data_IF_064908170074
#
_entry.id   IF_064908170074
#
_cell.length_a   1.000
_cell.length_b   1.000
_cell.length_c   1.000
_cell.angle_alpha   90.00
_cell.angle_beta   90.00
_cell.angle_gamma   90.00
#
_symmetry.space_group_name_H-M   'P 1'
#
loop_
_entity.id
_entity.type
_entity.pdbx_description
1 polymer ?
#
# COMPACT_ATOMS: atom_id res chain seq x y z
N UNK A 1 8.63 -11.28 -22.22
CA UNK A 1 6.97 -10.64 -21.34
C UNK A 1 7.61 -8.75 -21.86
N UNK A 2 8.82 -8.37 -21.64
CA UNK A 2 8.92 -6.82 -22.31
C UNK A 2 8.94 -6.60 -23.92
N UNK A 3 10.29 -7.84 -23.95
CA UNK A 3 10.17 -7.67 -26.19
C UNK A 3 8.93 -8.02 -26.90
N UNK A 4 8.22 -9.11 -25.99
CA UNK A 4 6.50 -8.53 -26.24
C UNK A 4 5.66 -7.68 -26.70
N UNK A 5 5.83 -7.14 -25.34
CA UNK A 5 4.98 -5.47 -25.13
C UNK A 5 5.38 -4.83 -26.56
N UNK A 6 6.88 -4.84 -26.96
CA UNK A 6 7.51 -3.87 -27.35
C UNK A 6 7.09 -4.21 -28.56
N UNK A 7 6.94 -5.25 -29.24
CA UNK A 7 6.11 -6.71 -30.45
C UNK A 7 5.30 -5.87 -31.24
N UNK A 8 4.41 -5.62 -29.90
CA UNK A 8 3.17 -4.80 -29.92
C UNK A 8 3.27 -3.32 -30.69
N UNK A 9 4.33 -3.04 -30.28
CA UNK A 9 5.01 -1.27 -31.11
C UNK A 9 5.11 -0.52 -30.20
N UNK A 10 5.45 -0.43 -28.53
CA UNK A 10 6.26 0.44 -27.94
C UNK A 10 6.80 0.11 -27.00
N UNK A 11 8.07 0.64 -26.13
CA UNK A 11 8.16 0.77 -24.77
C UNK A 11 7.79 1.02 -24.11
N UNK A 12 7.48 0.39 -22.69
CA UNK A 12 7.21 0.49 -21.71
C UNK A 12 7.81 1.86 -20.52
N UNK A 13 7.57 3.32 -20.79
CA UNK A 13 7.54 4.21 -19.78
C UNK A 13 6.62 4.61 -19.47
N UNK A 14 7.42 5.06 -17.37
CA UNK A 14 6.50 5.25 -16.58
C UNK A 14 7.17 6.33 -15.53
N UNK A 15 6.51 7.13 -14.92
CA UNK A 15 7.03 7.18 -13.34
C UNK A 15 6.67 6.89 -12.34
N UNK A 16 7.72 6.53 -11.58
CA UNK A 16 7.45 5.96 -10.17
C UNK A 16 7.40 7.14 -9.20
N UNK A 17 6.42 7.58 -8.65
CA UNK A 17 5.93 8.87 -7.56
C UNK A 17 5.84 8.03 -6.51
N UNK A 18 7.60 9.07 -5.43
CA UNK A 18 7.84 8.80 -3.96
C UNK A 18 7.53 9.66 -2.91
N UNK A 19 7.68 9.16 -2.52
CA UNK A 19 8.18 10.37 -0.38
C UNK A 19 9.47 10.90 -0.67
N UNK A 20 9.76 11.77 -0.25
CA UNK A 20 10.86 12.26 0.47
C UNK A 20 11.49 11.51 1.53
N UNK A 21 11.26 10.26 2.06
CA UNK A 21 11.91 9.75 3.00
C UNK A 21 12.75 9.13 2.84
N UNK A 22 14.02 8.33 3.47
CA UNK A 22 14.74 7.22 2.67
C UNK A 22 14.60 6.00 2.11
N UNK A 23 13.87 5.92 3.09
CA UNK A 23 13.02 4.21 2.78
C UNK A 23 12.37 4.31 1.50
N UNK A 24 11.49 5.16 0.88
CA UNK A 24 10.68 5.45 -0.13
C UNK A 24 11.59 5.62 -1.27
N UNK A 25 12.57 6.33 -1.34
CA UNK A 25 13.17 6.76 -2.08
C UNK A 25 14.57 5.49 -2.59
N UNK A 26 15.17 4.53 -1.33
CA UNK A 26 15.68 4.03 -2.01
C UNK A 26 14.86 2.37 -2.56
N UNK A 27 14.03 2.38 -2.36
CA UNK A 27 12.64 1.18 -2.79
C UNK A 27 12.55 1.67 -4.40
N UNK A 28 12.27 2.79 -4.36
CA UNK A 28 12.07 3.09 -6.10
C UNK A 28 13.62 3.52 -6.61
N UNK A 29 14.42 3.57 -6.59
CA UNK A 29 15.46 3.42 -7.17
C UNK A 29 15.94 2.03 -7.16
N UNK A 30 15.65 1.10 -6.36
CA UNK A 30 16.29 -0.28 -6.45
C UNK A 30 15.36 -0.36 -7.40
N UNK A 31 13.90 -0.13 -7.74
CA UNK A 31 12.94 -0.78 -8.82
C UNK A 31 12.94 -0.25 -10.11
N UNK A 32 13.29 0.93 -9.93
CA UNK A 32 13.85 1.52 -11.50
C UNK A 32 15.47 1.18 -12.13
N UNK A 33 16.58 0.34 -11.46
CA UNK A 33 18.03 -0.06 -11.40
C UNK A 33 17.19 -1.38 -11.91
N UNK A 34 16.46 -2.20 -11.70
CA UNK A 34 15.92 -3.59 -11.73
C UNK A 34 15.46 -3.36 -13.03
N UNK A 35 14.23 -2.95 -13.24
CA UNK A 35 13.50 -2.78 -14.62
C UNK A 35 14.45 -1.81 -15.74
N UNK A 36 15.20 -1.18 -15.75
CA UNK A 36 15.98 -0.24 -16.76
C UNK A 36 17.04 -1.28 -16.96
N UNK A 37 17.40 -2.19 -15.73
CA UNK A 37 18.44 -3.52 -16.55
C UNK A 37 17.87 -4.43 -17.69
N UNK A 38 16.46 -4.17 -17.97
CA UNK A 38 15.62 -4.65 -19.17
C UNK A 38 15.63 -4.13 -20.44
N UNK A 39 15.59 -4.67 -21.62
CA UNK A 39 15.58 -3.65 -22.53
C UNK A 39 13.77 -3.28 -22.94
N UNK A 40 13.60 -2.44 -23.82
CA UNK A 40 12.35 -1.21 -23.62
C UNK A 40 11.49 -1.72 -22.50
N UNK A 41 12.01 -0.96 -21.17
CA UNK A 41 10.86 -0.32 -20.64
C UNK A 41 12.48 0.34 -19.67
N UNK A 42 11.89 1.69 -19.67
CA UNK A 42 12.30 2.61 -19.01
C UNK A 42 11.26 3.48 -17.83
N UNK A 43 11.93 3.35 -17.02
CA UNK A 43 11.83 4.06 -15.38
C UNK A 43 12.22 5.09 -14.80
N UNK A 44 11.72 6.14 -14.55
CA UNK A 44 11.52 7.62 -13.98
C UNK A 44 11.48 7.37 -12.14
N UNK A 45 12.41 8.20 -11.45
CA UNK A 45 11.63 8.39 -9.96
C UNK A 45 11.42 9.79 -9.70
N UNK A 46 10.25 10.18 -9.39
CA UNK A 46 9.64 11.40 -8.98
C UNK A 46 9.78 11.67 -7.56
N UNK A 47 10.46 12.41 -7.06
CA UNK A 47 9.98 12.51 -5.26
C UNK A 47 9.48 14.06 -4.94
N UNK A 48 8.18 13.41 -4.40
CA UNK A 48 7.09 14.62 -4.04
C UNK A 48 6.98 15.13 -2.31
N UNK A 49 6.57 15.89 -2.28
CA UNK A 49 6.34 15.91 -0.61
C UNK A 49 4.87 14.89 -0.10
N UNK A 50 4.44 14.95 0.89
CA UNK A 50 3.41 13.84 1.01
C UNK A 50 2.07 14.88 0.39
N UNK A 51 1.58 15.96 0.97
CA UNK A 51 0.82 16.65 0.36
C UNK A 51 0.47 16.80 -0.85
N UNK A 52 1.82 16.94 -1.89
CA UNK A 52 1.16 17.26 -3.48
C UNK A 52 0.88 15.55 -3.32
N UNK A 53 1.86 14.69 -3.19
CA UNK A 53 1.62 12.91 -3.55
C UNK A 53 -0.12 12.66 -3.65
N UNK A 54 -0.33 13.45 -2.03
CA UNK A 54 -1.84 12.74 -1.69
C UNK A 54 -2.78 13.40 -2.48
N UNK A 55 -2.92 14.93 -3.14
CA UNK A 55 -3.33 15.26 -4.20
C UNK A 55 -3.05 14.89 -5.56
N UNK A 56 -1.92 14.62 -5.73
CA UNK A 56 -2.08 13.48 -7.09
C UNK A 56 -2.56 11.85 -6.97
N UNK A 57 -2.36 11.33 -5.83
CA UNK A 57 -3.17 9.86 -5.17
C UNK A 57 -4.78 10.21 -5.93
N UNK A 58 -5.32 11.46 -5.29
CA UNK A 58 -6.60 11.40 -5.17
C UNK A 58 -7.32 12.15 -6.28
N UNK A 59 -6.31 12.40 -7.16
CA UNK A 59 -6.82 13.07 -8.63
C UNK A 59 -6.34 11.86 -9.85
N UNK A 60 -6.12 10.82 -9.20
CA UNK A 60 -5.23 9.44 -10.28
C UNK A 60 -4.37 10.39 -11.57
N UNK A 61 -3.53 11.02 -10.94
CA UNK A 61 -2.63 11.53 -11.94
C UNK A 61 -1.15 11.07 -11.15
N UNK A 62 -0.96 9.69 -12.14
CA UNK A 62 0.15 9.08 -11.34
C UNK A 62 0.04 7.62 -12.07
N UNK A 63 0.96 7.53 -12.80
CA UNK A 63 1.52 5.81 -13.23
C UNK A 63 1.71 4.99 -12.54
N UNK A 64 3.02 4.93 -11.01
CA UNK A 64 3.13 4.00 -9.70
C UNK A 64 2.91 5.05 -9.06
N UNK A 65 2.62 4.45 -7.43
CA UNK A 65 2.88 5.24 -6.35
C UNK A 65 3.32 4.33 -5.22
N UNK A 66 4.35 4.54 -4.47
CA UNK A 66 4.04 4.18 -3.26
C UNK A 66 3.10 4.61 -2.61
N UNK A 67 2.38 3.17 -1.93
CA UNK A 67 1.21 3.63 -1.19
C UNK A 67 1.58 2.57 0.22
N UNK A 68 0.65 2.59 1.26
CA UNK A 68 0.60 1.45 2.29
C UNK A 68 -0.81 1.47 2.94
N UNK A 69 -0.84 0.32 3.24
CA UNK A 69 -2.32 -0.17 4.09
C UNK A 69 -1.87 -0.03 5.71
N UNK A 70 -2.44 0.52 7.11
CA UNK A 70 -2.43 0.06 8.15
C UNK A 70 -3.23 -1.14 8.23
N UNK A 71 -3.40 -2.54 8.49
CA UNK A 71 -4.40 -3.46 8.66
C UNK A 71 -4.25 -3.71 10.27
N UNK A 72 -5.05 -3.23 10.79
CA UNK A 72 -5.68 -4.18 12.24
C UNK A 72 -6.67 -5.45 12.18
N UNK A 73 -7.47 -5.35 11.26
CA UNK A 73 -8.94 -5.74 10.69
C UNK A 73 -8.37 -6.00 9.50
N UNK A 74 -9.31 -6.63 8.57
CA UNK A 74 -9.19 -6.88 6.81
C UNK A 74 -10.19 -5.94 6.64
N UNK A 75 -11.41 -5.54 7.09
CA UNK A 75 -12.38 -4.71 6.86
C UNK A 75 -12.37 -3.15 6.38
N UNK A 76 -11.48 -2.59 7.27
CA UNK A 76 -11.02 -0.67 7.09
C UNK A 76 -10.98 -0.77 6.32
N UNK A 77 -9.39 -1.16 5.89
CA UNK A 77 -8.01 -1.03 5.24
C UNK A 77 -8.44 -1.70 3.80
N UNK A 78 -8.93 -2.78 3.75
CA UNK A 78 -9.36 -3.06 2.58
C UNK A 78 -10.19 -2.85 1.74
N UNK A 79 -11.21 -2.57 2.15
CA UNK A 79 -12.68 -1.74 1.39
C UNK A 79 -12.07 -0.34 0.83
N UNK A 80 -11.46 0.53 2.03
CA UNK A 80 -11.28 1.67 1.64
C UNK A 80 -10.13 1.79 0.50
N UNK A 81 -9.56 0.73 0.17
CA UNK A 81 -8.11 0.51 -0.87
C UNK A 81 -8.57 0.10 -1.82
N UNK A 82 -9.91 -1.00 -1.93
CA UNK A 82 -10.20 -1.43 -2.87
C UNK A 82 -11.67 -1.55 -3.30
N UNK A 83 -12.40 -0.93 -2.55
CA UNK A 83 -13.71 -1.34 -2.81
C UNK A 83 -13.85 0.06 -4.00
N UNK A 84 -15.13 -0.42 -5.28
CA UNK A 84 -15.06 0.38 -6.29
C UNK A 84 -15.64 2.06 -5.98
N UNK A 85 -16.65 1.97 -5.05
CA UNK A 85 -17.01 2.89 -4.58
C UNK A 85 -16.20 3.95 -3.55
N UNK A 86 -14.82 3.52 -3.44
CA UNK A 86 -14.53 4.01 -2.21
C UNK A 86 -13.61 5.42 -2.60
N UNK A 87 -13.71 6.38 -1.94
CA UNK A 87 -12.81 7.21 -2.59
C UNK A 87 -11.40 7.22 -1.68
N UNK A 88 -11.02 6.39 -1.20
CA UNK A 88 -9.54 5.71 -0.97
C UNK A 88 -9.25 5.06 -1.82
N UNK A 89 -10.09 4.56 -2.87
CA UNK A 89 -9.83 3.38 -4.04
C UNK A 89 -8.50 4.26 -5.40
N UNK A 90 -7.21 4.70 -4.80
CA UNK A 90 -6.57 5.32 -5.54
C UNK A 90 -6.31 4.10 -6.55
N UNK A 91 -6.28 3.29 -6.43
CA UNK A 91 -5.31 2.35 -7.65
C UNK A 91 -6.44 2.24 -8.32
N UNK A 92 -8.13 2.71 -8.22
CA UNK A 92 -8.97 2.60 -9.57
C UNK A 92 -9.25 1.10 -9.76
N UNK A 93 -8.88 0.55 -8.76
CA UNK A 93 -9.66 -1.50 -9.05
C UNK A 93 -11.73 -1.04 -9.06
N UNK A 94 -11.87 -1.96 -10.27
CA UNK A 94 -13.32 -1.95 -10.49
C UNK A 94 -13.42 -3.28 -10.93
N UNK A 95 -13.67 -4.38 -9.53
CA UNK A 95 -14.17 -5.56 -9.82
C UNK A 95 -15.73 -5.56 -8.87
N UNK A 96 -16.84 -6.12 -10.04
CA UNK A 96 -17.75 -6.47 -9.00
C UNK A 96 -18.21 -7.62 -7.92
N UNK A 97 -16.78 -8.59 -8.48
CA UNK A 97 -16.72 -9.54 -7.31
C UNK A 97 -15.91 -9.48 -6.06
N UNK A 98 -14.91 -8.59 -6.14
CA UNK A 98 -14.51 -8.15 -5.12
C UNK A 98 -15.04 -6.76 -4.58
N UNK A 99 -15.88 -6.38 -4.68
CA UNK A 99 -16.60 -5.47 -4.08
C UNK A 99 -17.85 -6.53 -3.35
N UNK A 100 -18.47 -7.16 -4.17
CA UNK A 100 -19.32 -8.10 -3.44
C UNK A 100 -18.73 -8.97 -2.83
N UNK A 101 -17.64 -9.25 -2.18
CA UNK A 101 -16.72 -9.84 -1.30
C UNK A 101 -16.22 -8.96 0.11
N UNK A 102 -16.16 -7.76 -0.53
CA UNK A 102 -15.72 -6.82 0.74
C UNK A 102 -17.32 -6.55 1.69
N UNK A 103 -18.30 -6.26 1.25
CA UNK A 103 -19.09 -6.34 1.42
C UNK A 103 -19.82 -7.17 2.43
N UNK A 104 -19.60 -8.68 1.88
CA UNK A 104 -19.77 -9.50 2.72
C UNK A 104 -19.44 -9.87 3.74
N UNK A 105 -18.25 -9.67 3.82
CA UNK A 105 -17.06 -10.15 4.87
C UNK A 105 -17.25 -8.80 5.75
N UNK A 106 -17.74 -7.23 5.75
CA UNK A 106 -18.28 -5.99 6.80
C UNK A 106 -19.48 -6.87 7.55
N UNK A 107 -20.58 -7.59 6.44
CA UNK A 107 -21.52 -7.96 6.89
C UNK A 107 -22.21 -9.23 7.82
N UNK A 108 -21.22 -9.89 8.18
CA UNK A 108 -21.34 -11.37 7.82
C UNK A 108 -21.24 -11.30 9.51
N UNK A 109 -22.23 -12.13 10.12
CA UNK A 109 -22.27 -12.66 11.44
C UNK A 109 -21.64 -13.33 11.94
N UNK A 110 -20.70 -14.50 11.04
CA UNK A 110 -19.95 -15.48 11.90
C UNK A 110 -18.49 -15.36 11.79
N UNK A 111 -17.12 -16.06 12.16
CA UNK A 111 -16.22 -15.39 11.67
C UNK A 111 -16.02 -16.46 10.40
N UNK A 112 -16.82 -17.68 10.26
CA UNK A 112 -16.32 -18.35 9.05
C UNK A 112 -16.86 -18.15 8.06
N UNK A 113 -18.32 -16.95 8.27
CA UNK A 113 -18.61 -16.36 6.65
C UNK A 113 -17.51 -14.99 6.70
N UNK A 114 -17.23 -14.67 7.45
CA UNK A 114 -16.15 -13.63 7.11
C UNK A 114 -14.75 -14.30 7.05
N UNK A 115 -14.45 -15.26 7.46
CA UNK A 115 -12.89 -15.91 6.39
C UNK A 115 -13.16 -16.20 5.37
N UNK A 116 -14.25 -16.87 4.67
CA UNK A 116 -14.70 -17.05 3.46
C UNK A 116 -14.91 -15.68 2.33
N UNK A 117 -15.72 -14.80 2.85
CA UNK A 117 -15.56 -13.84 2.30
C UNK A 117 -14.07 -13.06 2.00
N UNK A 118 -13.00 -12.78 3.10
CA UNK A 118 -11.46 -12.65 2.85
C UNK A 118 -10.64 -13.07 1.98
N UNK A 119 -11.11 -14.78 1.62
CA UNK A 119 -10.34 -15.79 0.96
C UNK A 119 -10.60 -15.15 -0.40
N UNK A 120 -11.86 -14.74 -0.46
CA UNK A 120 -12.43 -14.51 -2.10
C UNK A 120 -11.62 -12.98 -2.45
N UNK A 121 -11.50 -12.16 -1.15
CA UNK A 121 -11.19 -10.80 -1.64
C UNK A 121 -9.30 -10.65 -1.83
N UNK A 122 -8.79 -11.65 -0.92
CA UNK A 122 -7.48 -11.85 -1.22
C UNK A 122 -7.26 -12.53 -2.68
N UNK A 123 -8.29 -13.63 -3.57
CA UNK A 123 -7.77 -14.26 -4.60
C UNK A 123 -7.76 -12.94 -5.59
N UNK A 124 -9.03 -12.35 -5.26
CA UNK A 124 -9.45 -11.48 -6.55
C UNK A 124 -8.20 -10.22 -6.58
N UNK A 125 -7.86 -9.53 -5.19
CA UNK A 125 -6.66 -8.38 -5.05
C UNK A 125 -5.32 -9.51 -5.57
N UNK A 126 -5.44 -10.73 -5.66
CA UNK A 126 -4.07 -11.34 -6.15
C UNK A 126 -4.05 -11.56 -7.87
N UNK A 127 -5.69 -12.06 -8.21
CA UNK A 127 -6.05 -12.06 -9.70
C UNK A 127 -5.60 -10.80 -10.55
N UNK A 128 -6.36 -9.62 -9.88
CA UNK A 128 -6.19 -8.04 -10.18
C UNK A 128 -4.67 -7.51 -10.25
N UNK A 129 -3.87 -7.81 -9.42
CA UNK A 129 -2.60 -7.21 -9.08
C UNK A 129 -2.45 -6.07 -9.38
N UNK A 130 -3.31 -5.30 -8.50
CA UNK A 130 -3.26 -3.99 -8.40
C UNK A 130 -1.92 -3.03 -8.49
N UNK A 131 -0.87 -3.45 -7.65
CA UNK A 131 0.23 -3.02 -7.26
C UNK A 131 1.28 -4.36 -6.33
N UNK A 132 2.43 -3.87 -6.38
CA UNK A 132 3.57 -4.89 -6.06
C UNK A 132 3.50 -4.97 -4.34
N UNK A 133 3.34 -5.86 -3.83
CA UNK A 133 3.33 -5.75 -2.20
C UNK A 133 5.13 -6.10 -2.09
N UNK A 134 5.82 -5.35 -1.53
CA UNK A 134 6.98 -5.54 -1.38
C UNK A 134 7.70 -5.60 0.62
N UNK A 135 6.71 -5.16 1.28
CA UNK A 135 7.15 -5.00 2.95
C UNK A 135 6.01 -5.39 3.27
N UNK A 136 6.45 -5.97 4.89
CA UNK A 136 5.37 -5.60 5.73
C UNK A 136 6.30 -5.12 7.11
N UNK A 137 5.45 -3.62 7.19
CA UNK A 137 6.28 -3.17 8.04
C UNK A 137 6.29 -3.87 9.66
N UNK A 138 7.49 -3.27 10.14
CA UNK A 138 7.20 -3.94 11.82
C UNK A 138 7.70 -2.71 12.01
N UNK A 139 7.13 -1.50 12.78
CA UNK A 139 7.35 -0.91 13.83
C UNK A 139 7.83 -1.00 15.22
N UNK A 140 9.19 0.17 15.66
CA UNK A 140 9.39 -0.04 16.74
C UNK A 140 9.69 1.18 17.55
N UNK A 141 9.45 1.54 18.22
CA UNK A 141 9.91 2.66 19.38
C UNK A 141 11.38 2.40 20.22
N UNK A 142 12.18 3.24 20.45
CA UNK A 142 12.98 3.25 21.26
C UNK A 142 12.85 4.23 22.56
N UNK A 143 13.23 4.02 23.45
CA UNK A 143 13.19 5.10 25.01
C UNK A 143 14.47 5.26 25.53
N UNK A 144 14.57 6.53 25.78
CA UNK A 144 16.22 7.01 27.07
C UNK A 144 15.49 5.81 28.10
N UNK A 145 16.76 5.52 28.87
CA UNK A 145 17.20 4.88 29.72
C UNK A 145 16.11 5.23 31.28
N UNK A 146 16.01 6.42 31.07
CA UNK A 146 14.85 7.48 31.98
C UNK A 146 13.13 7.01 32.08
N UNK A 147 13.14 6.59 30.44
CA UNK A 147 11.69 7.06 30.30
C UNK A 147 11.14 5.62 30.20
N UNK A 148 9.72 5.73 31.35
CA UNK A 148 9.13 3.98 31.63
C UNK A 148 7.80 4.21 31.03
N UNK A 149 7.21 3.01 31.15
CA UNK A 149 6.17 2.64 31.09
C UNK A 149 5.40 2.84 29.49
N UNK A 150 6.11 2.72 28.10
CA UNK A 150 6.48 1.96 27.06
C UNK A 150 5.55 0.90 27.03
N UNK A 151 3.87 1.03 26.11
CA UNK A 151 2.69 0.41 25.91
C UNK A 151 2.52 0.64 24.30
N UNK A 152 3.18 -0.34 23.24
CA UNK A 152 2.22 0.42 22.38
C UNK A 152 0.58 -0.37 21.99
N UNK A 153 0.02 0.60 21.58
CA UNK A 153 -1.10 0.62 20.51
C UNK A 153 -1.26 -0.05 19.43
N UNK A 154 -1.90 -1.17 18.81
CA UNK A 154 -2.26 -1.08 17.30
C UNK A 154 -0.96 -1.26 16.47
N UNK A 155 -0.38 -0.67 15.53
CA UNK A 155 0.58 -0.68 14.57
C UNK A 155 2.00 0.01 15.12
N UNK A 156 2.06 0.12 16.77
CA UNK A 156 3.37 0.68 17.39
C UNK A 156 3.58 2.68 18.12
N UNK A 157 2.11 2.71 18.48
CA UNK A 157 1.45 3.87 18.92
C UNK A 157 2.04 3.65 19.76
N UNK A 158 2.89 5.08 20.73
CA UNK A 158 2.94 4.59 22.14
C UNK A 158 1.74 5.04 22.93
N UNK A 159 1.86 4.41 23.93
CA UNK A 159 0.39 5.43 24.92
C UNK A 159 1.00 6.71 25.60
N UNK A 160 0.81 7.84 25.27
CA UNK A 160 1.27 8.78 26.55
C UNK A 160 0.93 9.19 28.13
N UNK A 161 -0.03 8.52 28.11
CA UNK A 161 -0.75 8.50 29.73
C UNK A 161 0.03 7.59 30.34
N UNK A 162 0.63 5.92 29.86
CA UNK A 162 1.18 5.25 30.39
C UNK A 162 2.86 5.99 30.60
N UNK A 163 3.35 6.64 29.86
CA UNK A 163 4.76 7.09 29.69
C UNK A 163 4.97 7.88 30.98
N UNK A 164 6.10 7.78 31.84
CA UNK A 164 7.10 8.39 33.04
C UNK A 164 8.28 8.66 32.72
N UNK A 165 9.11 9.55 33.35
CA UNK A 165 10.46 10.03 33.65
C UNK A 165 11.04 9.82 35.24
N UNK A 166 11.90 8.80 35.22
CA UNK A 166 12.43 8.71 36.83
C UNK A 166 13.72 10.02 36.71
N UNK A 167 14.03 10.41 37.88
CA UNK A 167 14.05 11.66 37.88
C UNK A 167 16.05 11.32 38.36
#
# INVERSE_FOLDING_TARGET
MFDELAADGKPVEFTFTTYTGVDNQSTAEALQAQLNAHDNVEVDVEVVDFPTGAARAGAHDFDMMVSSAITQDPDYALWTAFHSESTGNFMGVSDPQLDDALDAGRTAETIDERTQAYDVVQRRIAELDPGVWYVRSAPSVMMGEKVHGLRLYTLGSPLPEELWIEN
#
